data_IF_852949026617
#
_entry.id   IF_852949026617
#
_cell.length_a   1.000
_cell.length_b   1.000
_cell.length_c   1.000
_cell.angle_alpha   90.00
_cell.angle_beta   90.00
_cell.angle_gamma   90.00
#
_symmetry.space_group_name_H-M   'P 1'
#
loop_
_entity.id
_entity.type
_entity.pdbx_description
1 polymer ?
#
# COMPACT_ATOMS: atom_id res chain seq x y z
N UNK A 1 -0.33 -1.36 17.27
CA UNK A 1 -0.43 -0.70 15.89
C UNK A 1 0.72 0.46 15.66
N UNK A 2 0.79 1.45 16.50
CA UNK A 2 1.33 2.89 16.31
C UNK A 2 2.94 2.72 16.63
N UNK A 3 3.47 1.15 17.10
CA UNK A 3 5.15 1.55 17.04
C UNK A 3 5.78 0.78 15.92
N UNK A 4 5.10 0.39 14.90
CA UNK A 4 5.71 -0.23 13.16
C UNK A 4 6.24 0.71 12.51
N UNK A 5 7.42 0.72 12.12
CA UNK A 5 8.11 1.34 11.07
C UNK A 5 7.46 0.88 9.36
N UNK A 6 7.09 1.31 8.33
CA UNK A 6 6.83 2.03 7.35
C UNK A 6 6.97 2.66 6.23
N UNK A 7 7.20 2.35 5.17
CA UNK A 7 7.26 2.95 3.87
C UNK A 7 6.18 3.22 2.81
N UNK A 8 6.20 4.20 2.11
CA UNK A 8 5.46 4.45 0.67
C UNK A 8 5.54 4.90 -0.26
N UNK A 9 5.25 4.14 -0.93
CA UNK A 9 5.84 4.25 -2.14
C UNK A 9 4.07 5.21 -2.86
N UNK A 10 3.66 6.48 -3.73
CA UNK A 10 3.13 7.17 -4.60
C UNK A 10 3.24 7.35 -5.84
N UNK A 11 2.92 6.56 -6.78
CA UNK A 11 3.05 7.28 -8.24
C UNK A 11 1.52 8.02 -8.21
N UNK A 12 2.69 8.99 -9.32
CA UNK A 12 1.62 10.24 -10.06
C UNK A 12 2.34 10.72 -11.23
N UNK A 13 1.36 11.98 -11.43
CA UNK A 13 2.30 12.33 -12.96
C UNK A 13 1.60 14.14 -12.74
N UNK A 14 1.47 15.13 -13.56
CA UNK A 14 1.20 16.32 -13.07
C UNK A 14 2.37 16.96 -12.78
N UNK A 15 3.83 16.41 -12.76
CA UNK A 15 4.93 17.40 -11.63
C UNK A 15 5.61 16.40 -12.57
N UNK A 16 6.83 17.18 -12.41
CA UNK A 16 8.55 16.49 -12.61
C UNK A 16 8.87 15.74 -11.17
N UNK A 17 9.97 15.33 -11.20
CA UNK A 17 10.50 14.20 -10.16
C UNK A 17 11.44 15.34 -9.87
N UNK A 18 11.71 16.21 -10.74
CA UNK A 18 12.92 17.29 -10.04
C UNK A 18 12.25 18.29 -9.10
N UNK A 19 10.98 18.63 -9.90
CA UNK A 19 10.08 19.77 -8.78
C UNK A 19 9.32 18.83 -8.00
N UNK A 20 9.09 17.78 -7.65
CA UNK A 20 8.66 16.83 -6.63
C UNK A 20 9.60 16.60 -5.47
N UNK A 21 10.89 16.73 -6.19
CA UNK A 21 11.80 16.86 -4.67
C UNK A 21 12.15 18.11 -4.12
N UNK A 22 11.83 19.17 -5.20
CA UNK A 22 11.99 20.66 -4.56
C UNK A 22 10.96 20.86 -4.11
N UNK A 23 9.64 20.54 -3.90
CA UNK A 23 8.48 20.84 -3.18
C UNK A 23 8.57 19.75 -2.07
N UNK A 24 8.95 19.09 -1.61
CA UNK A 24 9.30 18.17 -0.58
C UNK A 24 10.33 18.88 0.42
N UNK A 25 11.67 19.56 -0.41
CA UNK A 25 12.29 19.63 0.08
C UNK A 25 12.20 21.24 1.16
N UNK A 26 11.26 22.40 0.28
CA UNK A 26 10.73 23.33 0.52
C UNK A 26 9.76 23.46 1.85
N UNK A 27 9.27 22.56 1.74
CA UNK A 27 8.12 21.93 2.94
C UNK A 27 9.04 21.38 4.33
N UNK A 28 10.10 20.39 4.08
CA UNK A 28 10.90 20.40 5.08
C UNK A 28 11.92 21.53 5.70
N UNK A 29 12.26 22.80 5.06
CA UNK A 29 13.30 23.63 5.10
C UNK A 29 14.55 23.19 4.30
N UNK A 30 14.88 22.31 3.63
CA UNK A 30 16.11 21.64 2.99
C UNK A 30 16.44 21.77 2.09
N UNK A 31 17.04 20.86 1.41
CA UNK A 31 17.41 20.96 -0.08
C UNK A 31 17.32 19.80 -1.01
N UNK A 32 16.77 20.22 -1.58
CA UNK A 32 16.24 19.24 -3.26
C UNK A 32 17.89 18.67 -3.54
N UNK A 33 18.62 17.57 -4.15
CA UNK A 33 19.38 17.05 -4.84
C UNK A 33 19.04 15.90 -6.08
N UNK A 34 20.06 16.04 -7.25
CA UNK A 34 19.94 14.87 -8.28
C UNK A 34 20.66 13.47 -7.52
N UNK A 35 20.35 13.03 -7.20
CA UNK A 35 20.86 11.48 -7.33
C UNK A 35 21.78 11.17 -7.90
N UNK A 36 20.76 10.68 -9.32
CA UNK A 36 21.58 9.78 -10.29
C UNK A 36 20.85 8.82 -10.15
N UNK A 37 21.43 7.62 -11.00
CA UNK A 37 20.75 6.48 -11.21
C UNK A 37 20.16 6.39 -12.45
N UNK A 38 19.68 5.05 -13.32
CA UNK A 38 18.94 4.39 -14.55
C UNK A 38 17.52 4.95 -14.27
N UNK A 39 17.29 5.22 -13.12
CA UNK A 39 16.03 5.99 -13.41
C UNK A 39 15.72 7.29 -12.74
N UNK A 40 16.98 8.17 -12.54
CA UNK A 40 16.79 9.67 -12.97
C UNK A 40 16.07 10.66 -12.05
N UNK A 41 16.73 9.73 -10.53
CA UNK A 41 15.93 10.11 -9.63
C UNK A 41 16.81 11.61 -9.10
N UNK A 42 15.56 12.21 -8.00
CA UNK A 42 15.80 13.24 -7.26
C UNK A 42 15.61 12.92 -5.64
N UNK A 43 16.22 13.17 -4.97
CA UNK A 43 16.12 13.13 -3.78
C UNK A 43 15.70 14.31 -2.56
N UNK A 44 15.45 14.29 -1.67
CA UNK A 44 15.21 15.89 -0.56
C UNK A 44 15.34 15.09 0.60
N UNK A 45 15.74 16.15 1.92
CA UNK A 45 16.04 15.81 3.23
C UNK A 45 14.99 16.17 3.76
N UNK A 46 14.23 15.46 4.94
CA UNK A 46 13.64 15.66 5.53
C UNK A 46 14.37 16.16 6.99
N UNK A 47 13.58 16.85 7.91
CA UNK A 47 14.13 17.60 9.38
C UNK A 47 15.28 16.65 10.19
N UNK A 48 14.82 15.66 9.86
CA UNK A 48 15.52 14.27 10.74
C UNK A 48 17.25 13.45 9.43
N UNK A 49 17.28 14.26 8.91
CA UNK A 49 17.99 14.06 7.55
C UNK A 49 17.84 12.51 6.85
N UNK A 50 16.72 12.19 6.82
CA UNK A 50 16.47 10.61 5.90
C UNK A 50 16.27 11.27 4.65
N UNK A 51 16.23 10.48 3.54
CA UNK A 51 16.02 11.17 2.19
C UNK A 51 14.59 10.16 1.54
N UNK A 52 13.82 11.30 1.22
CA UNK A 52 12.76 11.00 0.47
C UNK A 52 13.22 11.43 -1.09
N UNK A 53 12.55 10.38 -1.99
CA UNK A 53 12.79 9.97 -3.55
C UNK A 53 11.44 10.73 -4.39
N UNK A 54 11.87 10.85 -5.30
CA UNK A 54 11.01 11.32 -6.55
C UNK A 54 11.82 10.71 -7.81
N UNK A 55 10.97 9.10 -8.26
CA UNK A 55 12.13 8.38 -8.93
C UNK A 55 11.64 7.72 -10.31
N UNK A 56 11.83 7.29 -11.16
CA UNK A 56 11.37 7.08 -12.88
C UNK A 56 10.54 5.75 -12.14
N UNK A 57 8.96 5.99 -12.64
CA UNK A 57 8.86 4.12 -13.04
C UNK A 57 8.03 4.50 -13.84
N UNK A 58 8.64 3.64 -15.20
CA UNK A 58 7.69 3.26 -16.32
C UNK A 58 6.60 3.08 -16.73
N UNK A 59 6.01 2.63 -15.60
CA UNK A 59 4.61 2.17 -15.71
C UNK A 59 3.74 3.26 -15.67
N UNK A 60 3.82 4.61 -15.12
CA UNK A 60 3.29 5.67 -15.20
C UNK A 60 3.22 6.15 -16.94
N UNK A 61 1.65 6.84 -16.98
CA UNK A 61 1.75 7.44 -18.08
C UNK A 61 1.52 9.03 -18.10
N UNK A 62 2.75 9.47 -18.56
CA UNK A 62 3.22 10.70 -18.18
C UNK A 62 2.03 12.01 -18.68
N UNK A 63 1.33 12.65 -17.82
CA UNK A 63 0.81 14.02 -18.16
C UNK A 63 0.92 15.20 -17.71
N UNK A 64 0.00 16.30 -18.27
CA UNK A 64 0.31 17.66 -17.19
C UNK A 64 -1.01 18.47 -18.08
N UNK A 65 -1.21 18.95 -16.79
CA UNK A 65 -2.35 20.48 -17.18
C UNK A 65 -1.68 21.29 -18.23
N UNK A 66 -2.27 21.55 -19.32
CA UNK A 66 -2.06 23.16 -19.97
C UNK A 66 -3.20 23.12 -20.79
N UNK A 67 -3.97 24.46 -20.65
CA UNK A 67 -4.68 25.40 -20.90
C UNK A 67 -6.20 24.67 -20.43
N UNK A 68 -6.14 24.24 -18.86
CA UNK A 68 -7.08 23.75 -18.11
C UNK A 68 -7.72 21.71 -18.40
N UNK A 69 -6.61 21.44 -19.88
CA UNK A 69 -6.80 20.42 -19.80
C UNK A 69 -5.79 19.30 -19.82
N UNK A 70 -6.01 18.28 -19.60
CA UNK A 70 -4.55 16.99 -19.51
C UNK A 70 -4.16 16.56 -20.38
N UNK A 71 -2.78 16.90 -21.09
CA UNK A 71 -2.19 16.75 -21.74
C UNK A 71 -1.07 15.43 -21.92
N UNK A 72 -0.74 14.69 -22.93
CA UNK A 72 0.44 13.45 -23.03
C UNK A 72 1.41 14.95 -22.28
N UNK A 73 2.79 14.26 -21.47
CA UNK A 73 4.08 15.13 -21.35
C UNK A 73 4.97 13.93 -21.30
N UNK A 74 6.26 14.43 -21.23
CA UNK A 74 7.63 13.97 -21.71
C UNK A 74 7.99 12.58 -20.45
N UNK A 75 8.71 11.55 -20.34
CA UNK A 75 9.07 11.11 -19.02
C UNK A 75 9.75 11.56 -18.15
N UNK A 76 9.62 12.55 -17.83
CA UNK A 76 10.09 13.64 -16.29
C UNK A 76 8.93 13.14 -15.74
N UNK A 77 7.66 13.27 -16.05
CA UNK A 77 6.16 13.27 -15.40
C UNK A 77 6.12 12.05 -14.94
N UNK A 78 6.93 10.93 -14.71
CA UNK A 78 6.37 9.81 -14.50
C UNK A 78 7.19 9.44 -13.32
N UNK A 79 6.26 10.12 -12.06
CA UNK A 79 7.23 10.45 -10.63
C UNK A 79 6.18 9.35 -9.61
N UNK A 80 7.65 8.41 -9.31
CA UNK A 80 6.69 7.59 -7.96
C UNK A 80 7.59 8.59 -6.91
N UNK A 81 7.03 8.49 -5.72
CA UNK A 81 7.34 9.33 -4.48
C UNK A 81 7.90 8.34 -3.42
N UNK A 82 9.25 8.05 -3.11
CA UNK A 82 9.76 6.91 -2.19
C UNK A 82 9.46 7.44 -1.12
N UNK A 83 8.81 7.11 0.26
CA UNK A 83 9.19 7.86 1.85
C UNK A 83 10.78 7.11 1.93
N UNK A 84 11.14 7.63 3.22
CA UNK A 84 12.36 6.88 4.12
C UNK A 84 11.66 6.23 5.13
N UNK A 85 12.20 5.62 5.54
CA UNK A 85 11.71 4.56 6.73
C UNK A 85 10.60 5.39 7.81
N UNK A 86 9.34 5.66 7.76
CA UNK A 86 8.61 6.71 8.58
C UNK A 86 7.92 5.31 9.96
N UNK A 87 7.64 6.53 10.79
CA UNK A 87 6.46 6.16 12.07
C UNK A 87 5.37 6.75 12.40
N UNK A 88 4.55 6.30 13.11
CA UNK A 88 3.42 6.61 12.81
C UNK A 88 3.13 8.39 13.38
N UNK A 89 4.31 8.43 14.08
CA UNK A 89 4.66 10.10 14.14
C UNK A 89 4.86 10.96 12.76
N UNK A 90 5.00 10.16 11.74
CA UNK A 90 5.35 10.81 10.55
C UNK A 90 4.27 11.30 9.46
N UNK A 91 3.17 10.73 10.28
CA UNK A 91 1.92 10.68 9.06
C UNK A 91 1.81 12.08 9.17
N UNK A 92 1.58 13.13 9.90
CA UNK A 92 1.13 14.59 9.47
C UNK A 92 2.35 14.80 8.62
N UNK A 93 3.25 14.80 8.96
CA UNK A 93 4.54 15.43 7.38
C UNK A 93 4.23 14.78 6.43
N UNK A 94 3.87 13.43 6.23
CA UNK A 94 3.07 13.12 5.47
C UNK A 94 2.21 13.20 4.28
N UNK A 95 1.22 13.43 5.01
CA UNK A 95 -0.36 14.15 4.86
C UNK A 95 0.18 15.61 3.99
N UNK A 96 1.31 16.05 4.69
CA UNK A 96 1.47 17.51 4.28
C UNK A 96 2.18 17.54 2.92
N UNK A 97 3.20 16.93 3.09
CA UNK A 97 4.11 16.37 1.63
C UNK A 97 3.26 16.56 0.26
N UNK A 98 2.12 15.34 0.99
CA UNK A 98 0.75 15.11 -0.61
C UNK A 98 0.10 16.65 -0.75
N UNK A 99 -0.04 17.36 0.23
CA UNK A 99 -1.17 18.30 -0.07
C UNK A 99 -0.01 19.37 -1.09
N UNK A 100 0.89 19.42 -0.63
CA UNK A 100 1.99 20.43 -1.19
C UNK A 100 2.18 19.83 -2.89
N UNK A 101 2.55 18.38 -2.83
CA UNK A 101 2.68 18.10 -4.31
C UNK A 101 1.40 18.25 -4.70
N UNK A 102 -0.29 17.83 -4.39
CA UNK A 102 -1.29 18.09 -5.42
C UNK A 102 -1.28 20.00 -5.69
N UNK A 103 -1.11 21.15 -4.37
CA UNK A 103 -1.20 22.07 -5.05
C UNK A 103 0.05 22.47 -5.82
N UNK A 104 1.10 21.82 -5.90
CA UNK A 104 1.90 22.12 -7.22
C UNK A 104 1.79 21.25 -8.60
N UNK A 105 0.44 20.78 -8.83
CA UNK A 105 0.31 20.16 -10.04
C UNK A 105 -0.07 18.83 -10.37
N UNK A 106 0.32 17.96 -9.16
CA UNK A 106 0.34 17.07 -8.94
C UNK A 106 -1.04 16.36 -8.74
N UNK A 107 -1.15 15.32 -9.96
CA UNK A 107 -2.29 14.42 -9.83
C UNK A 107 -2.19 12.68 -10.36
N UNK A 108 -3.00 11.68 -10.87
CA UNK A 108 -3.24 10.46 -10.43
C UNK A 108 -3.48 10.22 -12.06
N UNK A 109 -3.50 9.11 -12.42
CA UNK A 109 -4.69 8.60 -13.70
C UNK A 109 -4.47 6.89 -13.15
N UNK A 110 -5.20 6.11 -14.28
CA UNK A 110 -5.63 4.81 -13.59
C UNK A 110 -3.98 3.76 -13.70
N UNK A 111 -3.26 4.10 -13.99
CA UNK A 111 -2.19 3.25 -14.30
C UNK A 111 -1.27 3.54 -12.92
N UNK A 112 -1.49 4.92 -11.96
CA UNK A 112 -1.14 5.33 -10.57
C UNK A 112 -1.35 3.90 -9.74
N UNK A 113 -0.08 3.54 -9.04
CA UNK A 113 -0.72 2.54 -7.61
C UNK A 113 0.34 3.56 -6.55
N UNK A 114 -0.67 2.89 -5.20
CA UNK A 114 0.16 3.47 -4.18
C UNK A 114 0.46 1.72 -3.70
N UNK A 115 2.09 2.01 -3.13
CA UNK A 115 2.27 0.44 -2.60
C UNK A 115 3.04 0.96 -0.68
N UNK A 116 2.32 0.16 0.19
CA UNK A 116 2.74 0.48 1.28
C UNK A 116 3.86 -0.77 2.13
N UNK A 117 4.77 -0.53 2.69
CA UNK A 117 5.75 -1.66 3.12
C UNK A 117 5.54 -1.53 4.67
N UNK A 118 5.35 -2.76 5.12
CA UNK A 118 5.52 -2.48 6.39
C UNK A 118 6.73 -3.44 7.14
N UNK A 119 7.51 -2.70 7.99
CA UNK A 119 8.60 -3.62 8.53
C UNK A 119 8.64 -5.07 8.97
N UNK A 120 8.86 -6.06 8.48
CA UNK A 120 8.88 -7.67 8.49
C UNK A 120 9.72 -7.90 9.57
N UNK A 121 10.88 -7.44 10.56
CA UNK A 121 11.41 -7.76 11.36
C UNK A 121 11.18 -8.57 12.43
N UNK A 122 9.96 -8.10 12.63
CA UNK A 122 8.91 -8.69 13.41
C UNK A 122 8.19 -10.01 13.59
N UNK A 123 8.04 -10.81 12.22
CA UNK A 123 7.06 -11.48 11.74
C UNK A 123 8.01 -12.70 12.13
N UNK A 124 7.03 -13.60 12.19
CA UNK A 124 7.40 -15.38 12.12
C UNK A 124 6.91 -15.85 10.75
N UNK A 125 7.11 -17.68 10.96
CA UNK A 125 5.91 -18.24 9.20
C UNK A 125 4.59 -18.03 9.89
N UNK A 126 4.51 -18.31 11.59
CA UNK A 126 3.08 -18.07 11.55
C UNK A 126 2.70 -17.04 11.78
N UNK A 127 3.41 -15.68 11.94
CA UNK A 127 1.92 -14.50 11.66
C UNK A 127 2.53 -14.09 10.35
N UNK A 128 3.09 -14.35 9.65
CA UNK A 128 3.24 -14.37 7.94
C UNK A 128 1.53 -14.98 7.43
N UNK A 129 2.11 -16.53 7.62
CA UNK A 129 0.60 -17.22 7.36
C UNK A 129 -0.61 -16.24 8.09
N UNK A 130 -0.81 -16.04 9.46
CA UNK A 130 -2.21 -15.34 10.12
C UNK A 130 -2.15 -14.22 8.61
N UNK A 131 -1.11 -13.44 8.54
CA UNK A 131 -1.53 -12.36 7.27
C UNK A 131 -2.31 -12.55 6.44
N UNK A 132 -1.84 -13.41 5.45
CA UNK A 132 -2.30 -14.27 4.31
C UNK A 132 -3.30 -14.82 4.81
N UNK A 133 -3.69 -14.99 5.61
CA UNK A 133 -5.28 -15.56 5.82
C UNK A 133 -6.41 -14.50 6.15
N UNK A 134 -5.97 -13.61 7.00
CA UNK A 134 -6.87 -12.74 7.47
C UNK A 134 -6.78 -11.57 6.02
N UNK A 135 -6.35 -11.75 5.31
CA UNK A 135 -5.94 -10.91 4.11
C UNK A 135 -7.43 -11.71 2.91
N UNK A 136 -6.81 -13.04 3.09
CA UNK A 136 -7.65 -13.72 2.11
C UNK A 136 -9.20 -14.09 1.92
N UNK A 137 -9.15 -13.69 3.91
CA UNK A 137 -10.74 -13.82 4.44
C UNK A 137 -11.81 -12.35 4.03
N UNK A 138 -10.88 -11.55 3.72
CA UNK A 138 -11.45 -10.53 3.60
C UNK A 138 -12.00 -9.61 2.31
N UNK A 139 -10.68 -9.84 1.42
CA UNK A 139 -10.30 -9.95 -0.10
C UNK A 139 -11.50 -9.10 -0.58
N UNK A 140 -12.42 -10.07 -1.13
CA UNK A 140 -13.34 -10.21 -1.98
C UNK A 140 -13.86 -8.53 -1.66
N UNK A 141 -14.39 -8.10 -0.04
CA UNK A 141 -15.25 -7.08 0.02
C UNK A 141 -14.35 -5.89 0.35
N UNK A 142 -12.47 -6.19 0.38
CA UNK A 142 -11.92 -5.39 0.42
C UNK A 142 -11.24 -4.70 -0.87
N UNK A 143 -11.30 -5.53 -1.79
CA UNK A 143 -11.11 -4.75 -3.37
C UNK A 143 -12.30 -4.38 -3.99
N UNK A 144 -14.16 -4.90 -3.18
CA UNK A 144 -14.76 -3.96 -4.05
C UNK A 144 -14.90 -2.22 -3.01
N UNK A 145 -14.31 -2.40 -1.73
CA UNK A 145 -14.48 -0.81 -1.11
C UNK A 145 -13.31 -0.22 -1.57
N UNK A 146 -11.95 -0.60 -1.83
CA UNK A 146 -11.16 0.13 -2.90
C UNK A 146 -11.31 0.43 -4.43
N UNK A 147 -12.47 0.01 -4.66
CA UNK A 147 -13.09 0.24 -6.49
C UNK A 147 -11.45 -0.19 -6.94
N UNK A 148 -10.79 -1.13 -6.78
CA UNK A 148 -9.61 -1.45 -7.77
C UNK A 148 -9.95 -1.39 -8.93
N UNK A 149 -9.49 -0.36 -10.03
CA UNK A 149 -9.63 -0.36 -11.34
C UNK A 149 -9.34 -1.83 -11.76
N UNK A 150 -10.29 -2.40 -12.95
CA UNK A 150 -10.04 -3.61 -13.59
C UNK A 150 -8.80 -3.71 -14.02
N UNK A 151 -7.84 -2.52 -14.92
CA UNK A 151 -6.48 -2.82 -15.62
C UNK A 151 -5.26 -3.11 -14.71
N UNK A 152 -5.39 -2.62 -13.42
CA UNK A 152 -4.34 -2.68 -12.05
C UNK A 152 -4.62 -4.21 -11.26
N UNK A 153 -5.60 -4.93 -11.80
CA UNK A 153 -5.98 -6.35 -11.30
C UNK A 153 -4.89 -7.56 -11.81
N UNK A 154 -4.13 -7.30 -12.79
CA UNK A 154 -2.89 -8.33 -13.09
C UNK A 154 -2.20 -7.86 -12.62
N UNK A 155 -1.77 -6.93 -11.22
CA UNK A 155 -0.77 -6.50 -10.94
C UNK A 155 -1.02 -6.47 -9.52
N UNK A 156 -2.09 -6.23 -9.32
CA UNK A 156 -2.37 -6.50 -7.80
C UNK A 156 -3.52 -7.45 -7.56
N UNK A 157 -2.97 -9.31 -7.98
CA UNK A 157 -4.32 -9.91 -7.80
C UNK A 157 -4.68 -10.56 -6.67
N UNK A 158 -5.58 -11.25 -6.39
CA UNK A 158 -5.50 -11.61 -5.85
C UNK A 158 -5.77 -12.61 -4.92
N UNK A 159 -5.30 -13.12 -3.20
CA UNK A 159 -4.62 -13.99 -2.61
C UNK A 159 -4.85 -15.43 -3.90
N UNK A 160 -3.67 -16.04 -3.76
CA UNK A 160 -3.12 -17.20 -4.71
C UNK A 160 -4.26 -18.36 -3.94
N UNK A 161 -5.45 -19.18 -4.37
CA UNK A 161 -5.63 -20.15 -3.74
C UNK A 161 -5.10 -21.10 -3.74
N UNK A 162 -4.45 -21.64 -4.53
CA UNK A 162 -3.26 -22.84 -4.41
C UNK A 162 -2.37 -22.58 -3.18
N UNK A 163 -2.03 -21.19 -3.28
CA UNK A 163 -1.01 -21.03 -1.84
C UNK A 163 -2.09 -20.60 -0.35
N UNK A 164 -2.84 -20.65 -0.49
CA UNK A 164 -3.59 -20.50 0.69
C UNK A 164 -3.92 -21.99 0.70
N UNK A 165 -3.99 -22.88 0.44
CA UNK A 165 -4.31 -24.27 0.53
C UNK A 165 -2.91 -24.88 0.64
N UNK A 166 -1.94 -24.77 0.35
CA UNK A 166 -0.57 -25.11 0.74
C UNK A 166 0.35 -24.44 2.26
N UNK A 167 -0.11 -23.14 2.37
CA UNK A 167 0.34 -22.51 3.63
C UNK A 167 -0.08 -23.10 4.56
N UNK A 168 -1.62 -23.71 4.76
CA UNK A 168 -2.38 -23.83 5.68
C UNK A 168 -2.52 -25.64 5.81
N UNK A 169 -2.11 -26.14 4.60
CA UNK A 169 -1.85 -27.53 4.83
C UNK A 169 -0.58 -28.38 5.57
N UNK A 170 0.42 -27.11 4.93
CA UNK A 170 2.20 -27.45 5.35
C UNK A 170 2.56 -27.22 6.44
N UNK A 171 1.78 -25.77 7.00
CA UNK A 171 2.46 -24.92 8.29
C UNK A 171 3.37 -24.57 8.14
N UNK A 172 4.41 -24.11 7.57
CA UNK A 172 5.56 -23.80 7.61
C UNK A 172 5.83 -23.23 8.89
N UNK A 173 7.22 -23.88 9.42
CA UNK A 173 7.83 -23.53 10.86
C UNK A 173 9.22 -22.94 10.82
N UNK A 174 9.55 -22.41 9.53
CA UNK A 174 10.80 -21.55 9.24
C UNK A 174 10.35 -20.74 8.05
N UNK A 175 11.38 -19.90 8.17
CA UNK A 175 11.52 -18.74 6.85
C UNK A 175 11.20 -19.42 5.54
N UNK A 176 12.78 -20.24 5.59
CA UNK A 176 12.69 -21.00 3.97
C UNK A 176 11.55 -22.00 3.78
N UNK A 177 10.95 -22.61 4.58
CA UNK A 177 10.14 -23.64 4.27
C UNK A 177 8.65 -23.06 3.94
N UNK A 178 8.57 -21.34 4.45
CA UNK A 178 7.34 -20.22 3.87
C UNK A 178 7.70 -19.91 2.59
N UNK A 179 9.17 -19.84 2.48
CA UNK A 179 9.53 -19.10 1.39
C UNK A 179 9.76 -20.27 -0.23
N UNK A 180 9.78 -21.21 0.25
CA UNK A 180 8.89 -22.57 -0.81
C UNK A 180 7.98 -22.58 -1.01
N UNK A 181 7.05 -22.33 0.05
CA UNK A 181 5.51 -22.63 -0.56
C UNK A 181 4.88 -21.15 -1.39
N UNK A 182 6.04 -19.89 -0.65
CA UNK A 182 5.36 -18.53 -2.03
C UNK A 182 5.99 -18.74 -2.87
N UNK A 183 7.13 -19.33 -3.39
CA UNK A 183 7.54 -19.93 -4.95
C UNK A 183 6.97 -21.37 -5.43
N UNK A 184 6.68 -21.76 -4.95
CA UNK A 184 5.80 -23.33 -5.43
C UNK A 184 5.69 -23.14 -6.83
N UNK A 185 4.93 -22.18 -7.62
CA UNK A 185 4.47 -21.77 -8.60
C UNK A 185 5.53 -21.12 -9.72
N UNK A 186 6.81 -20.46 -9.28
CA UNK A 186 7.11 -19.67 -10.05
C UNK A 186 8.79 -19.95 -10.91
N UNK A 187 8.98 -19.87 -11.82
CA UNK A 187 9.97 -20.43 -12.68
C UNK A 187 10.59 -19.37 -12.83
N UNK A 188 11.15 -18.25 -11.97
CA UNK A 188 11.82 -16.93 -11.81
C UNK A 188 12.60 -17.20 -10.43
N UNK A 189 13.93 -17.00 -10.67
CA UNK A 189 14.93 -16.80 -9.08
C UNK A 189 14.22 -16.34 -8.13
N UNK A 190 14.30 -16.45 -6.77
CA UNK A 190 13.91 -16.41 -5.63
C UNK A 190 13.98 -14.79 -5.07
N UNK A 191 15.21 -14.16 -5.94
CA UNK A 191 15.76 -12.94 -5.39
C UNK A 191 16.09 -11.94 -6.48
N UNK A 192 15.20 -12.67 -7.57
CA UNK A 192 15.00 -11.64 -9.12
C UNK A 192 13.71 -10.52 -8.38
N UNK A 193 14.35 -9.12 -8.90
CA UNK A 193 13.33 -7.92 -8.51
C UNK A 193 11.92 -7.92 -8.98
N UNK A 194 12.56 -8.36 -10.56
CA UNK A 194 10.81 -8.90 -11.33
C UNK A 194 10.54 -9.86 -11.32
N UNK A 195 10.13 -10.58 -10.19
CA UNK A 195 9.39 -12.11 -9.52
C UNK A 195 7.70 -12.27 -9.77
N UNK A 196 7.30 -13.02 -10.57
CA UNK A 196 5.46 -13.25 -10.60
C UNK A 196 5.13 -13.52 -9.55
N UNK A 197 5.39 -14.11 -8.59
CA UNK A 197 4.75 -13.86 -7.07
C UNK A 197 4.44 -12.67 -7.32
N UNK A 198 5.22 -11.93 -6.83
CA UNK A 198 4.87 -10.32 -6.46
C UNK A 198 3.67 -9.59 -6.92
N UNK A 199 2.83 -9.55 -7.76
CA UNK A 199 1.92 -9.04 -8.31
C UNK A 199 0.48 -9.53 -7.76
N UNK A 200 0.57 -9.69 -5.96
CA UNK A 200 -0.57 -9.83 -5.46
C UNK A 200 -0.87 -8.40 -4.78
N UNK A 201 -2.15 -8.52 -4.15
CA UNK A 201 -2.40 -7.58 -3.32
C UNK A 201 -1.88 -7.14 -2.31
N UNK A 202 -1.51 -8.28 -1.31
CA UNK A 202 -0.07 -9.03 -0.64
C UNK A 202 0.68 -9.44 -1.10
N UNK A 203 2.07 -9.01 -1.08
CA UNK A 203 2.79 -9.13 -1.52
C UNK A 203 4.45 -9.66 -0.37
N UNK A 204 4.21 -11.08 -0.64
CA UNK A 204 5.77 -11.48 0.51
C UNK A 204 7.12 -11.81 -0.02
N UNK A 205 6.99 -11.62 -1.78
CA UNK A 205 8.63 -11.14 -2.37
C UNK A 205 9.11 -10.73 -1.50
N UNK A 206 8.34 -9.38 -1.28
CA UNK A 206 9.14 -7.81 -0.29
C UNK A 206 9.40 -8.39 0.99
N UNK A 207 9.16 -9.64 1.24
CA UNK A 207 9.86 -10.03 2.89
C UNK A 207 11.03 -10.13 2.55
N UNK A 208 11.26 -11.35 1.29
CA UNK A 208 12.78 -12.32 1.41
C UNK A 208 13.38 -11.09 0.62
N UNK A 209 12.61 -10.03 0.48
CA UNK A 209 14.01 -9.39 -0.68
C UNK A 209 14.15 -7.93 -0.32
N UNK A 210 13.39 -7.23 0.78
CA UNK A 210 13.79 -5.93 1.01
C UNK A 210 13.46 -6.08 2.77
N UNK A 211 12.91 -7.46 3.49
CA UNK A 211 12.66 -6.79 5.13
C UNK A 211 11.38 -6.80 5.12
N UNK A 212 10.19 -6.58 4.24
CA UNK A 212 9.00 -5.90 4.40
C UNK A 212 7.97 -6.90 4.21
N UNK A 213 6.87 -6.89 4.18
CA UNK A 213 5.72 -6.90 3.92
C UNK A 213 5.08 -5.78 3.32
N UNK A 214 4.13 -5.80 1.68
CA UNK A 214 4.28 -5.15 0.57
C UNK A 214 2.48 -5.16 0.56
N UNK A 215 1.98 -4.11 0.67
CA UNK A 215 0.68 -4.07 0.15
C UNK A 215 0.66 -3.23 -0.84
N UNK A 216 0.06 -3.99 -2.08
CA UNK A 216 0.81 -3.02 -3.53
C UNK A 216 -1.17 -2.77 -4.03
N UNK A 217 -2.32 -3.13 -3.31
CA UNK A 217 -3.61 -3.33 -4.20
C UNK A 217 -3.95 -1.78 -4.28
N UNK A 218 -3.67 -0.76 -3.58
CA UNK A 218 -4.30 0.63 -3.34
C UNK A 218 -4.18 2.15 -4.57
N UNK A 219 -5.40 2.09 -5.56
CA UNK A 219 -5.77 3.07 -6.30
C UNK A 219 -4.60 4.34 -5.87
N UNK A 220 -3.66 5.03 -6.42
CA UNK A 220 -3.08 5.79 -6.16
C UNK A 220 -4.30 7.46 -6.12
N UNK A 221 -3.78 8.50 -5.06
CA UNK A 221 -4.79 9.17 -5.01
C UNK A 221 -3.67 10.44 -4.62
N UNK A 222 -4.20 11.25 -4.14
CA UNK A 222 -3.61 12.52 -4.32
C UNK A 222 -4.31 13.29 -2.91
N UNK A 223 -5.21 12.81 -2.32
CA UNK A 223 -6.13 12.70 -0.97
C UNK A 223 -5.29 12.67 0.09
N UNK A 224 -4.96 13.61 0.88
CA UNK A 224 -4.09 12.77 1.97
C UNK A 224 -5.00 12.07 3.09
N UNK A 225 -6.04 12.54 3.12
CA UNK A 225 -6.87 11.87 4.18
C UNK A 225 -7.00 9.99 4.19
N UNK A 226 -6.93 9.89 2.28
CA UNK A 226 -7.44 8.85 1.73
C UNK A 226 -5.93 7.87 1.89
N UNK A 227 -4.47 8.08 1.77
CA UNK A 227 -3.30 7.44 1.87
C UNK A 227 -3.01 7.86 3.35
N UNK A 228 -3.48 8.38 4.06
CA UNK A 228 -3.68 8.16 5.95
C UNK A 228 -4.36 6.72 6.11
N UNK A 229 -5.65 6.64 5.47
CA UNK A 229 -6.28 5.52 5.89
C UNK A 229 -6.32 4.30 5.13
N UNK A 230 -4.99 4.33 4.53
CA UNK A 230 -4.01 3.54 3.61
C UNK A 230 -3.55 2.70 4.12
N UNK A 231 -3.04 3.52 5.25
CA UNK A 231 -1.33 3.27 5.81
C UNK A 231 -2.21 2.84 7.23
N UNK A 232 -3.11 3.20 7.80
CA UNK A 232 -3.47 3.09 9.62
C UNK A 232 -4.00 1.56 9.38
N UNK A 233 -4.91 1.78 7.74
CA UNK A 233 -5.46 0.28 7.61
C UNK A 233 -4.34 -0.86 7.96
N UNK A 234 -3.31 -0.31 6.39
CA UNK A 234 -2.05 -1.89 6.74
C UNK A 234 -1.28 -1.96 8.01
N UNK A 235 -1.11 -1.44 8.86
CA UNK A 235 -0.59 -1.17 9.79
C UNK A 235 -1.51 -1.61 10.75
N UNK A 236 -2.95 -1.72 10.86
CA UNK A 236 -3.46 -2.08 11.99
C UNK A 236 -3.73 -3.88 11.58
N UNK A 237 -4.14 -3.94 10.31
CA UNK A 237 -3.99 -5.68 9.67
C UNK A 237 -2.42 -6.37 10.22
N UNK A 238 -1.26 -5.46 9.85
CA UNK A 238 -0.04 -6.02 10.42
C UNK A 238 -0.17 -6.27 11.53
N UNK A 239 -0.77 -5.69 12.47
CA UNK A 239 -0.63 -5.54 14.29
C UNK A 239 -1.54 -6.99 14.39
N UNK A 240 -2.76 -7.36 14.15
CA UNK A 240 -3.93 -8.16 14.06
C UNK A 240 -2.60 -8.98 13.50
N UNK A 241 -2.08 -9.51 12.55
CA UNK A 241 -1.72 -10.60 12.28
C UNK A 241 -0.11 -11.42 13.31
N UNK A 242 0.39 -10.23 13.73
CA UNK A 242 1.91 -10.51 14.71
C UNK A 242 1.14 -10.96 16.05
N UNK A 243 -0.32 -10.24 16.81
CA UNK A 243 -0.87 -10.44 18.24
C UNK A 243 -1.46 -11.75 18.23
N UNK A 244 -2.17 -11.61 17.08
CA UNK A 244 -3.38 -13.68 16.69
C UNK A 244 -2.29 -14.39 17.09
N UNK A 245 -2.77 -15.98 17.56
CA UNK A 245 -2.36 -16.82 17.81
C UNK A 245 -2.23 -17.96 16.43
N UNK A 246 -3.80 -18.01 15.84
CA UNK A 246 -4.32 -18.14 14.32
C UNK A 246 -5.37 -17.44 14.25
N UNK A 247 -5.03 -17.34 12.30
CA UNK A 247 -6.26 -16.60 11.67
C UNK A 247 -6.85 -17.78 10.32
N UNK A 248 -8.24 -17.64 10.09
CA UNK A 248 -8.44 -18.73 8.90
C UNK A 248 -8.91 -17.76 7.85
N UNK A 249 -8.70 -18.58 6.64
CA UNK A 249 -8.85 -17.85 4.92
C UNK A 249 -10.20 -17.81 4.66
N UNK A 250 -10.83 -18.12 5.75
CA UNK A 250 -12.20 -18.93 4.88
C UNK A 250 -13.15 -17.35 4.74
N UNK A 251 -13.64 -17.10 3.31
CA UNK A 251 -14.32 -16.27 2.87
C UNK A 251 -14.98 -15.76 3.51
N UNK A 252 -15.27 -14.21 3.34
CA UNK A 252 -16.40 -14.01 4.22
C UNK A 252 -17.89 -13.20 3.73
N UNK A 253 -18.99 -14.68 3.40
CA UNK A 253 -19.74 -14.11 2.74
C UNK A 253 -21.11 -13.51 3.76
N UNK A 254 -21.44 -12.25 3.33
CA UNK A 254 -22.61 -11.98 3.67
C UNK A 254 -23.42 -10.76 2.52
N UNK A 255 -24.66 -10.36 2.75
CA UNK A 255 -25.70 -9.74 2.43
C UNK A 255 -25.64 -8.16 2.41
N UNK A 256 -24.37 -8.10 3.83
CA UNK A 256 -24.36 -6.60 4.69
C UNK A 256 -23.30 -6.17 4.46
N UNK A 257 -21.92 -6.11 3.55
CA UNK A 257 -20.73 -5.84 3.35
C UNK A 257 -20.28 -4.79 4.35
N UNK A 258 -21.33 -3.19 4.35
CA UNK A 258 -20.78 -2.39 5.06
C UNK A 258 -20.74 -2.83 6.43
N UNK A 259 -21.86 -3.32 7.15
CA UNK A 259 -21.53 -3.76 8.33
C UNK A 259 -20.81 -4.57 8.77
N UNK A 260 -20.67 -5.61 7.96
CA UNK A 260 -19.25 -6.83 8.26
C UNK A 260 -18.20 -6.21 8.43
N UNK A 261 -17.72 -5.45 7.33
CA UNK A 261 -16.12 -4.75 6.96
C UNK A 261 -16.03 -3.73 8.37
N UNK A 262 -17.01 -3.28 8.67
CA UNK A 262 -17.20 -1.93 9.56
C UNK A 262 -16.84 -2.77 11.05
N UNK A 263 -17.64 -3.72 11.73
CA UNK A 263 -17.37 -4.67 12.55
C UNK A 263 -15.81 -5.06 12.58
N UNK A 264 -15.16 -5.50 11.21
CA UNK A 264 -13.93 -5.72 11.44
C UNK A 264 -13.20 -4.58 11.26
N UNK A 265 -13.24 -3.74 10.88
CA UNK A 265 -12.15 -2.64 11.47
C UNK A 265 -12.82 -2.12 12.70
N UNK A 266 -13.55 -2.12 13.60
CA UNK A 266 -13.60 -2.03 14.65
C UNK A 266 -12.74 -2.99 15.64
N UNK A 267 -12.61 -4.54 15.12
CA UNK A 267 -11.81 -5.28 16.02
C UNK A 267 -10.33 -5.33 15.63
N UNK A 268 -10.37 -4.48 14.25
CA UNK A 268 -8.77 -3.94 14.01
C UNK A 268 -7.97 -2.73 14.88
N UNK A 269 -9.16 -2.66 15.74
CA UNK A 269 -8.85 -1.50 16.70
C UNK A 269 -8.69 0.15 16.05
N UNK A 270 -9.59 0.07 14.52
CA UNK A 270 -9.79 1.65 13.87
C UNK A 270 -10.94 2.51 14.48
N UNK A 271 -11.04 1.96 15.64
CA UNK A 271 -12.49 3.35 16.17
C UNK A 271 -11.77 4.62 17.29
N UNK A 272 -13.25 5.49 17.06
CA UNK A 272 -13.10 6.64 17.63
C UNK A 272 -12.47 7.53 16.64
N UNK A 273 -12.69 8.74 16.94
CA UNK A 273 -12.22 9.77 15.72
C UNK A 273 -11.18 9.83 15.19
N UNK A 274 -10.08 9.83 15.55
CA UNK A 274 -8.73 9.36 14.81
C UNK A 274 -8.77 8.55 13.59
N UNK A 275 -9.77 7.25 13.79
CA UNK A 275 -9.71 6.47 12.29
C UNK A 275 -11.25 6.60 11.54
N UNK A 276 -11.74 7.94 12.00
CA UNK A 276 -13.35 8.54 11.61
C UNK A 276 -12.86 8.48 9.81
N UNK A 277 -12.22 9.13 9.64
CA UNK A 277 -11.46 9.13 7.94
C UNK A 277 -11.62 8.10 7.63
N UNK A 278 -10.65 7.55 8.24
CA UNK A 278 -9.99 5.45 8.02
C UNK A 278 -11.08 4.95 7.41
N UNK A 279 -12.28 4.79 8.38
CA UNK A 279 -13.89 4.03 8.17
C UNK A 279 -14.35 4.78 7.41
N UNK A 280 -14.64 6.00 7.20
CA UNK A 280 -15.23 6.45 5.81
C UNK A 280 -14.63 6.05 4.49
N UNK A 281 -13.28 5.84 4.57
CA UNK A 281 -12.78 5.69 3.12
C UNK A 281 -12.81 4.41 2.65
N UNK A 282 -12.55 3.38 3.17
CA UNK A 282 -12.95 2.05 3.43
C UNK A 282 -14.44 1.28 2.97
N UNK A 283 -15.73 2.57 3.89
CA UNK A 283 -17.01 1.97 3.92
C UNK A 283 -17.82 2.78 2.90
N UNK A 284 -17.30 3.76 2.28
CA UNK A 284 -18.20 4.69 1.25
C UNK A 284 -19.01 3.86 0.09
N UNK A 285 -17.87 2.62 -0.24
CA UNK A 285 -18.66 1.94 -1.70
C UNK A 285 -18.74 0.62 -1.38
N UNK A 286 -19.01 0.19 -0.20
CA UNK A 286 -19.76 -0.77 0.39
C UNK A 286 -21.10 -0.90 0.34
N UNK A 287 -21.86 -2.01 -0.05
CA UNK A 287 -23.68 -2.10 0.14
C UNK A 287 -24.20 -2.48 1.38
N UNK A 288 -25.14 -2.06 1.83
CA UNK A 288 -26.08 -2.26 2.76
C UNK A 288 -25.77 -1.13 3.99
N UNK A 289 -26.17 -1.50 5.39
CA UNK A 289 -26.65 -0.79 6.47
C UNK A 289 -24.97 -0.25 7.22
N UNK A 290 -24.10 0.75 7.43
CA UNK A 290 -23.45 0.27 8.59
C UNK A 290 -23.55 0.12 9.88
N UNK A 291 -24.64 0.28 10.73
CA UNK A 291 -25.44 0.38 12.29
C UNK A 291 -25.45 -1.02 12.34
N UNK A 292 -26.71 -1.38 11.25
CA UNK A 292 -27.32 -2.92 11.70
C UNK A 292 -27.30 -3.59 10.64
N UNK A 293 -27.04 -4.86 10.91
CA UNK A 293 -26.59 -6.33 10.53
C UNK A 293 -27.57 -6.60 9.34
N UNK A 294 -29.00 -6.48 9.89
CA UNK A 294 -30.11 -6.83 9.11
C UNK A 294 -30.72 -5.55 8.95
N UNK A 295 -31.15 -5.07 8.02
CA UNK A 295 -32.16 -3.71 7.87
C UNK A 295 -33.39 -4.64 8.26
N UNK A 296 -34.46 -3.85 9.59
CA UNK A 296 -35.69 -3.71 9.23
C UNK A 296 -36.77 -3.92 8.60
#
# INVERSE_FOLDING_TARGET
>A
MRTQRFGIEIEMTGITREKAAEVIAAYFGTESFYIGTYYKTYGAKDRQGRTWKATYDSSIIAQKKSGGRTVRATDEYKCEIVSPILTYEDLPDLQEVVRQLRQKGAFVNGQCGIHIHVDASRYTPQTLRNLVNIIASKEDILYKALRIDPARLRWCQKTNEKLIEAINRRKPQTMEALKDIWYAGSTRGRDEHYNDTRYHGLNLHSTFTKGTVEFRLFNSTTHAGEIKAYIQFCLAVSHQALTQKKASARKTVTDNEKYAFRCWMLRLGLSGDEFKTCRLHFLKHLEGNSAWRNAA
#
